data_IF_606211656546
#
_entry.id   IF_606211656546
#
_cell.length_a   1.000
_cell.length_b   1.000
_cell.length_c   1.000
_cell.angle_alpha   90.00
_cell.angle_beta   90.00
_cell.angle_gamma   90.00
#
_symmetry.space_group_name_H-M   'P 1'
#
loop_
_entity.id
_entity.type
_entity.pdbx_description
1 polymer ?
#
# COMPACT_ATOMS: atom_id res chain seq x y z
N UNK A 1 -63.81 -5.05 4.43
CA UNK A 1 -62.67 -4.78 3.28
C UNK A 1 -61.26 -4.31 3.86
N UNK A 2 -61.36 -3.50 4.98
CA UNK A 2 -59.76 -3.30 6.00
C UNK A 2 -59.26 -4.58 6.33
N UNK A 3 -59.87 -5.22 7.14
CA UNK A 3 -58.92 -5.93 7.86
C UNK A 3 -58.59 -7.54 6.94
N UNK A 4 -58.94 -7.53 5.57
CA UNK A 4 -58.50 -8.46 4.49
C UNK A 4 -56.64 -7.62 3.55
N UNK A 5 -56.83 -6.26 3.98
CA UNK A 5 -55.56 -5.44 3.51
C UNK A 5 -54.69 -5.32 4.73
N UNK A 6 -54.98 -5.48 5.93
CA UNK A 6 -54.05 -5.69 6.59
C UNK A 6 -53.57 -6.62 7.42
N UNK A 7 -54.20 -7.80 6.62
CA UNK A 7 -53.44 -9.63 6.81
C UNK A 7 -52.73 -9.56 5.50
N UNK A 8 -52.92 -8.88 4.32
CA UNK A 8 -52.10 -8.82 3.27
C UNK A 8 -50.83 -8.08 3.73
N UNK A 9 -50.65 -6.89 4.08
CA UNK A 9 -49.76 -5.95 4.47
C UNK A 9 -48.79 -6.74 5.57
N UNK A 10 -49.76 -7.49 6.52
CA UNK A 10 -48.73 -7.91 7.43
C UNK A 10 -48.01 -9.33 6.66
N UNK A 11 -48.21 -10.21 5.78
CA UNK A 11 -47.46 -11.16 5.20
C UNK A 11 -46.85 -10.33 4.13
N UNK A 12 -47.32 -9.16 3.24
CA UNK A 12 -45.75 -8.32 2.61
C UNK A 12 -44.92 -7.88 3.69
N UNK A 13 -44.83 -7.63 4.67
CA UNK A 13 -43.75 -6.99 5.92
C UNK A 13 -43.24 -8.39 6.38
N UNK A 14 -43.61 -9.38 6.94
CA UNK A 14 -43.07 -11.24 6.95
C UNK A 14 -42.39 -11.16 5.62
N UNK A 15 -42.57 -11.43 4.41
CA UNK A 15 -41.62 -11.16 3.20
C UNK A 15 -40.61 -10.70 2.89
N UNK A 16 -40.69 -9.08 3.52
CA UNK A 16 -40.00 -8.29 3.32
C UNK A 16 -38.69 -8.33 4.20
N UNK A 17 -39.10 -8.51 5.44
CA UNK A 17 -38.14 -8.61 7.00
C UNK A 17 -37.16 -9.63 6.31
N UNK A 18 -36.68 -10.39 5.46
CA UNK A 18 -35.61 -11.05 5.21
C UNK A 18 -35.15 -10.77 3.89
N UNK A 19 -35.72 -9.81 3.10
CA UNK A 19 -35.10 -9.67 2.07
C UNK A 19 -33.86 -8.36 2.47
N UNK A 20 -32.59 -9.11 2.16
CA UNK A 20 -31.88 -8.48 2.19
C UNK A 20 -31.75 -7.55 0.66
N UNK A 21 -32.04 -5.94 0.80
CA UNK A 21 -32.08 -4.82 -0.05
C UNK A 21 -30.52 -5.12 -0.51
N UNK A 22 -30.58 -5.61 -2.01
CA UNK A 22 -29.19 -5.50 -3.02
C UNK A 22 -28.31 -3.99 -2.78
N UNK A 23 -27.84 -3.72 -2.10
CA UNK A 23 -27.02 -2.20 -2.39
C UNK A 23 -25.72 -2.38 -3.31
N UNK A 24 -26.28 -2.26 -4.26
CA UNK A 24 -25.46 -1.81 -5.43
C UNK A 24 -24.02 -0.63 -5.35
N UNK A 25 -24.61 0.37 -4.24
CA UNK A 25 -23.43 1.61 -4.19
C UNK A 25 -21.91 1.26 -4.07
N UNK A 26 -21.75 -0.43 -3.22
CA UNK A 26 -20.55 -0.67 -3.41
C UNK A 26 -19.77 -1.13 -4.77
N UNK A 27 -20.93 -0.82 -5.71
CA UNK A 27 -19.83 -1.42 -6.79
C UNK A 27 -19.32 0.01 -7.30
N UNK A 28 -19.64 1.15 -6.58
CA UNK A 28 -19.10 2.93 -6.91
C UNK A 28 -17.87 2.99 -6.41
N UNK A 29 -16.96 1.77 -5.49
CA UNK A 29 -15.88 2.23 -5.01
C UNK A 29 -14.77 0.98 -5.43
N UNK A 30 -15.76 0.44 -6.67
CA UNK A 30 -14.76 -0.92 -7.64
C UNK A 30 -14.56 0.36 -8.89
N UNK A 31 -12.82 0.39 -8.59
CA UNK A 31 -12.24 0.98 -9.72
C UNK A 31 -12.27 0.62 -10.56
N UNK A 32 -12.61 1.54 -12.47
CA UNK A 32 -12.44 0.56 -13.21
C UNK A 32 -11.13 -0.23 -13.42
N UNK A 33 -11.01 -0.78 -14.52
CA UNK A 33 -9.46 -1.67 -14.46
C UNK A 33 -9.51 -2.43 -16.16
N UNK A 34 -8.69 -1.37 -16.16
CA UNK A 34 -7.55 -1.46 -17.73
C UNK A 34 -7.24 -2.36 -18.55
N UNK A 35 -6.91 -3.75 -18.01
CA UNK A 35 -6.28 -4.76 -18.14
C UNK A 35 -5.02 -4.28 -18.27
N UNK A 36 -4.17 -3.34 -17.89
CA UNK A 36 -2.71 -3.10 -18.15
C UNK A 36 -1.75 -3.56 -17.26
N UNK A 37 -0.46 -4.20 -17.77
CA UNK A 37 0.51 -4.83 -16.71
C UNK A 37 0.89 -4.03 -15.57
N UNK A 38 0.89 -2.86 -15.76
CA UNK A 38 1.27 -1.48 -14.74
C UNK A 38 0.17 -1.38 -13.88
N UNK A 39 -1.12 -1.83 -14.12
CA UNK A 39 -2.47 -1.47 -13.40
C UNK A 39 -2.56 -2.24 -11.92
N UNK A 40 -3.17 -2.71 -11.63
CA UNK A 40 -3.96 -3.70 -10.22
C UNK A 40 -3.66 -5.05 -10.95
N UNK A 41 -3.21 -5.94 -10.71
CA UNK A 41 -3.23 -7.14 -11.00
C UNK A 41 -4.80 -7.67 -10.91
N UNK A 42 -5.03 -8.30 -11.69
CA UNK A 42 -6.42 -8.80 -12.65
C UNK A 42 -6.82 -9.55 -11.48
N UNK A 43 -5.71 -10.49 -10.63
CA UNK A 43 -6.16 -10.84 -9.21
C UNK A 43 -7.52 -10.13 -8.13
N UNK A 44 -6.48 -9.26 -7.71
CA UNK A 44 -6.70 -8.17 -6.57
C UNK A 44 -7.95 -7.01 -6.92
N UNK A 45 -8.24 -6.78 -8.65
CA UNK A 45 -9.26 -6.29 -8.96
C UNK A 45 -10.75 -7.43 -8.82
N UNK A 46 -10.55 -8.82 -9.05
CA UNK A 46 -11.50 -9.30 -8.82
C UNK A 46 -12.00 -10.18 -7.73
N UNK A 47 -10.50 -10.24 -6.69
CA UNK A 47 -11.03 -10.34 -5.24
C UNK A 47 -11.52 -8.84 -4.54
N UNK A 48 -11.65 -7.82 -4.99
CA UNK A 48 -12.42 -6.30 -4.91
C UNK A 48 -13.99 -6.54 -5.17
N UNK A 49 -14.34 -6.92 -6.18
CA UNK A 49 -15.71 -7.28 -6.75
C UNK A 49 -15.63 -8.36 -5.80
N UNK A 50 -15.78 -9.25 -5.83
CA UNK A 50 -16.18 -11.28 -5.10
C UNK A 50 -16.33 -10.67 -3.32
N UNK A 51 -15.42 -9.47 -2.86
CA UNK A 51 -15.56 -9.08 -1.59
C UNK A 51 -16.97 -8.17 -1.06
N UNK A 52 -16.82 -7.21 -2.20
CA UNK A 52 -18.46 -6.13 -2.32
C UNK A 52 -19.27 -7.41 -2.57
N UNK A 53 -19.24 -7.84 -3.42
CA UNK A 53 -20.88 -9.11 -3.78
C UNK A 53 -20.65 -10.05 -2.56
N UNK A 54 -19.76 -10.12 -1.93
CA UNK A 54 -19.92 -11.49 -0.62
C UNK A 54 -21.10 -9.56 0.57
N UNK A 55 -20.46 -8.78 0.40
CA UNK A 55 -21.25 -7.83 1.23
C UNK A 55 -22.72 -7.32 1.06
N UNK A 56 -22.69 -7.37 -0.56
CA UNK A 56 -23.71 -6.84 -0.54
C UNK A 56 -24.68 -8.31 -0.91
N UNK A 57 -24.58 -9.10 -0.73
CA UNK A 57 -25.02 -10.10 -1.46
C UNK A 57 -25.66 -10.27 -3.04
N UNK A 58 -24.69 -9.88 -3.42
CA UNK A 58 -24.77 -9.82 -4.77
C UNK A 58 -24.97 -11.12 -5.72
N UNK A 59 -25.80 -11.22 -6.46
CA UNK A 59 -26.11 -12.64 -7.46
C UNK A 59 -24.67 -13.06 -8.79
N UNK A 60 -24.60 -14.33 -9.19
CA UNK A 60 -23.65 -14.11 -10.25
C UNK A 60 -23.88 -13.63 -11.21
N UNK A 61 -25.34 -13.08 -11.85
CA UNK A 61 -25.36 -12.15 -13.00
C UNK A 61 -24.82 -10.82 -12.44
N UNK A 62 -25.18 -10.57 -11.42
CA UNK A 62 -24.32 -8.91 -10.74
C UNK A 62 -23.79 -8.69 -10.59
N UNK A 63 -22.84 -9.65 -10.73
CA UNK A 63 -21.20 -9.85 -10.68
C UNK A 63 -20.84 -9.94 -11.64
N UNK A 64 -21.86 -10.22 -12.85
CA UNK A 64 -21.34 -10.22 -14.38
C UNK A 64 -21.36 -8.54 -14.95
N UNK A 65 -22.55 -8.04 -14.95
CA UNK A 65 -22.70 -7.17 -14.58
C UNK A 65 -21.90 -5.70 -14.30
N UNK A 66 -21.32 -5.95 -13.82
CA UNK A 66 -20.88 -5.12 -12.84
C UNK A 66 -19.02 -5.19 -13.48
N UNK A 67 -18.88 -6.75 -13.12
CA UNK A 67 -16.92 -6.76 -13.94
C UNK A 67 -17.47 -6.06 -15.21
N UNK A 68 -18.55 -6.39 -16.34
CA UNK A 68 -18.61 -6.13 -17.30
C UNK A 68 -18.56 -4.42 -17.74
N UNK A 69 -19.07 -3.67 -16.60
CA UNK A 69 -19.27 -2.33 -16.73
C UNK A 69 -17.87 -1.18 -16.19
N UNK A 70 -16.76 -2.48 -15.27
CA UNK A 70 -16.19 -1.57 -14.70
C UNK A 70 -14.48 -2.01 -15.53
N UNK A 71 -14.71 -2.80 -16.78
CA UNK A 71 -13.69 -3.53 -17.66
C UNK A 71 -13.86 -1.97 -18.53
N UNK A 72 -12.70 -1.57 -18.81
CA UNK A 72 -12.21 -0.09 -20.09
C UNK A 72 -11.06 -0.64 -20.66
N UNK A 73 -11.07 0.05 -21.85
CA UNK A 73 -9.36 -0.18 -22.58
C UNK A 73 -9.55 -1.80 -23.16
N UNK A 74 -8.49 -2.11 -22.94
CA UNK A 74 -8.19 -3.41 -23.27
C UNK A 74 -8.65 -5.19 -22.49
N UNK A 75 -9.04 -4.62 -21.40
CA UNK A 75 -9.82 -5.77 -20.72
C UNK A 75 -11.25 -5.56 -21.40
N UNK A 76 -11.97 -3.91 -21.54
CA UNK A 76 -13.51 -4.22 -22.38
C UNK A 76 -13.06 -4.75 -24.22
N UNK A 77 -11.87 -4.33 -24.73
CA UNK A 77 -12.11 -5.01 -26.25
C UNK A 77 -11.91 -6.18 -26.10
N UNK A 78 -11.38 -7.01 -25.03
CA UNK A 78 -11.07 -8.52 -24.72
C UNK A 78 -11.90 -9.35 -25.05
N UNK A 79 -13.02 -9.05 -24.18
CA UNK A 79 -14.41 -9.27 -23.66
C UNK A 79 -14.82 -9.41 -25.02
N UNK A 80 -15.28 -7.99 -25.23
CA UNK A 80 -16.01 -7.84 -26.14
C UNK A 80 -16.00 -8.08 -27.51
N UNK A 81 -14.20 -8.82 -27.85
CA UNK A 81 -14.19 -9.60 -29.06
C UNK A 81 -14.34 -11.41 -28.97
N UNK A 82 -14.83 -11.21 -27.77
CA UNK A 82 -15.21 -13.11 -27.94
C UNK A 82 -16.98 -12.89 -28.02
N UNK A 83 -17.47 -13.54 -28.82
CA UNK A 83 -19.04 -13.66 -28.36
C UNK A 83 -19.36 -14.86 -27.25
N UNK A 84 -18.53 -15.61 -26.67
CA UNK A 84 -18.63 -16.70 -25.68
C UNK A 84 -18.65 -15.67 -24.31
N UNK A 85 -17.88 -14.24 -23.75
CA UNK A 85 -17.82 -13.76 -23.06
C UNK A 85 -18.73 -12.52 -22.76
N UNK A 86 -19.12 -12.15 -24.55
CA UNK A 86 -19.88 -10.76 -24.61
C UNK A 86 -21.05 -10.98 -24.31
N UNK A 87 -21.95 -12.65 -24.69
CA UNK A 87 -22.95 -13.21 -23.91
C UNK A 87 -23.50 -12.58 -22.35
N UNK A 88 -24.84 -12.46 -22.63
CA UNK A 88 -25.75 -11.90 -21.36
C UNK A 88 -25.80 -12.86 -20.39
N UNK A 89 -25.95 -14.07 -20.89
CA UNK A 89 -25.79 -15.46 -20.00
C UNK A 89 -24.60 -15.86 -19.77
N UNK A 90 -23.67 -15.35 -19.98
CA UNK A 90 -22.11 -15.81 -19.56
C UNK A 90 -22.14 -16.06 -17.67
N UNK A 91 -21.57 -16.86 -17.67
CA UNK A 91 -21.64 -17.15 -15.93
C UNK A 91 -20.13 -16.67 -15.51
N UNK A 92 -20.27 -15.80 -14.18
CA UNK A 92 -19.33 -15.49 -13.77
C UNK A 92 -17.83 -15.86 -13.64
N UNK A 93 -18.23 -16.96 -13.36
CA UNK A 93 -16.84 -18.33 -13.25
C UNK A 93 -15.94 -18.82 -14.98
N UNK A 94 -16.66 -18.47 -16.06
CA UNK A 94 -16.10 -18.19 -17.21
C UNK A 94 -15.21 -17.44 -17.86
N UNK A 95 -16.03 -16.15 -17.08
CA UNK A 95 -15.61 -14.83 -17.54
C UNK A 95 -14.44 -14.15 -16.84
N UNK A 96 -14.35 -14.69 -15.19
CA UNK A 96 -13.24 -15.02 -14.79
C UNK A 96 -11.87 -15.69 -14.98
N UNK A 97 -12.19 -16.74 -15.50
CA UNK A 97 -11.28 -17.60 -15.90
C UNK A 97 -10.58 -17.54 -17.00
N UNK A 98 -11.48 -16.34 -17.72
CA UNK A 98 -11.11 -16.09 -19.14
C UNK A 98 -10.26 -14.99 -19.10
N UNK A 99 -10.54 -14.14 -18.39
CA UNK A 99 -9.57 -12.91 -17.33
C UNK A 99 -8.68 -13.18 -17.00
N UNK A 100 -8.48 -13.87 -15.78
CA UNK A 100 -7.12 -14.38 -15.38
C UNK A 100 -6.47 -15.15 -16.51
N UNK A 101 -6.89 -15.74 -17.21
CA UNK A 101 -5.81 -16.71 -17.97
C UNK A 101 -4.99 -15.71 -19.05
N UNK A 102 -6.02 -14.50 -19.72
CA UNK A 102 -5.33 -13.19 -20.44
C UNK A 102 -4.44 -12.88 -20.07
N UNK A 103 -4.93 -12.14 -18.89
CA UNK A 103 -4.07 -10.74 -17.91
C UNK A 103 -3.24 -11.75 -16.62
N UNK A 104 -3.19 -12.80 -16.00
CA UNK A 104 -1.93 -13.13 -15.45
C UNK A 104 -0.12 -12.99 -16.04
N UNK A 105 0.33 -12.85 -14.88
CA UNK A 105 1.72 -12.50 -15.34
C UNK A 105 2.07 -14.37 -15.95
N UNK A 106 2.76 -14.35 -16.74
CA UNK A 106 3.18 -15.29 -17.34
C UNK A 106 4.28 -15.78 -17.12
N UNK A 107 5.19 -14.78 -16.30
CA UNK A 107 6.51 -15.65 -15.72
C UNK A 107 6.90 -16.51 -15.15
N UNK A 108 7.66 -17.59 -14.98
CA UNK A 108 8.14 -18.84 -14.59
C UNK A 108 8.45 -18.33 -13.55
N UNK A 109 8.14 -19.36 -12.53
CA UNK A 109 8.55 -19.08 -10.90
C UNK A 109 10.47 -18.94 -10.58
N UNK A 110 10.75 -19.41 -11.60
CA UNK A 110 12.12 -19.43 -11.26
C UNK A 110 12.82 -17.78 -11.73
N UNK A 111 12.27 -17.23 -12.95
CA UNK A 111 12.40 -15.89 -12.92
C UNK A 111 12.15 -14.88 -11.70
N UNK A 112 10.93 -15.05 -10.68
CA UNK A 112 10.61 -14.31 -9.62
C UNK A 112 11.65 -14.62 -8.53
N UNK A 113 12.24 -15.92 -8.51
CA UNK A 113 13.54 -16.52 -7.99
C UNK A 113 14.62 -15.68 -7.73
N UNK A 114 14.83 -15.50 -9.02
CA UNK A 114 16.28 -14.95 -9.73
C UNK A 114 16.10 -13.33 -8.80
N UNK A 115 14.98 -12.51 -9.20
CA UNK A 115 14.44 -11.35 -9.12
C UNK A 115 14.14 -11.51 -7.64
N UNK A 116 14.19 -11.90 -6.55
CA UNK A 116 14.10 -11.96 -5.34
C UNK A 116 15.55 -11.81 -5.15
N UNK A 117 16.77 -12.94 -5.14
CA UNK A 117 17.74 -13.59 -5.05
C UNK A 117 18.88 -11.92 -5.50
N UNK A 118 18.25 -11.52 -6.71
CA UNK A 118 19.47 -10.21 -7.03
C UNK A 118 18.67 -8.78 -6.65
N UNK A 119 17.45 -8.86 -5.51
CA UNK A 119 16.77 -7.44 -4.88
C UNK A 119 17.75 -7.17 -4.01
N UNK A 120 17.96 -5.91 -4.05
CA UNK A 120 18.67 -4.50 -3.37
C UNK A 120 17.87 -3.49 -3.20
N UNK A 121 18.04 -3.24 -2.06
CA UNK A 121 17.41 -2.02 -1.80
C UNK A 121 17.50 -0.24 -2.32
N UNK A 122 16.41 0.10 -2.98
CA UNK A 122 16.79 1.44 -3.29
C UNK A 122 17.73 2.49 -2.59
N UNK A 123 18.13 3.47 -3.58
CA UNK A 123 18.84 4.80 -2.47
C UNK A 123 17.61 5.10 -1.64
N UNK A 124 16.25 5.10 -2.09
CA UNK A 124 15.36 6.61 -1.07
C UNK A 124 14.41 5.17 -0.89
N UNK A 125 14.66 3.29 -0.89
CA UNK A 125 13.76 3.07 -0.55
C UNK A 125 13.99 2.67 1.20
N UNK A 126 12.60 2.27 1.73
CA UNK A 126 12.62 2.50 3.08
C UNK A 126 12.87 1.37 3.70
N UNK A 127 13.49 0.72 4.87
CA UNK A 127 13.24 -1.33 4.90
C UNK A 127 12.03 -1.67 4.47
N UNK A 128 10.72 -0.94 4.95
CA UNK A 128 9.49 -1.33 5.31
C UNK A 128 9.27 -1.79 3.54
N UNK A 129 9.32 -0.81 3.12
CA UNK A 129 9.19 -0.87 1.07
C UNK A 129 9.95 -2.13 0.64
N UNK A 130 11.22 -2.16 1.16
CA UNK A 130 12.30 -3.07 0.20
C UNK A 130 11.14 -4.92 0.91
N UNK A 131 11.00 -5.06 2.03
CA UNK A 131 10.47 -5.77 2.64
C UNK A 131 9.00 -5.95 2.07
N UNK A 132 8.42 -5.22 1.82
CA UNK A 132 7.29 -5.41 1.55
C UNK A 132 7.17 -6.13 -0.23
N UNK A 133 8.24 -5.05 -1.23
CA UNK A 133 8.92 -5.20 -2.52
C UNK A 133 9.25 -6.76 -2.47
N UNK A 134 10.17 -7.49 -1.71
CA UNK A 134 10.95 -8.65 -1.67
C UNK A 134 9.55 -9.93 -1.20
N UNK A 135 8.84 -9.67 -0.52
CA UNK A 135 7.13 -10.04 0.06
C UNK A 135 6.40 -10.47 -0.99
N UNK A 136 6.23 -9.49 -2.13
CA UNK A 136 5.57 -9.76 -3.26
C UNK A 136 6.35 -10.75 -4.44
N UNK A 137 7.81 -10.58 -4.45
CA UNK A 137 8.19 -11.41 -5.12
C UNK A 137 8.31 -12.90 -4.67
N UNK A 138 8.34 -12.99 -2.80
CA UNK A 138 8.95 -14.30 -2.82
C UNK A 138 6.76 -14.88 -2.69
N UNK A 139 6.28 -14.42 -2.83
CA UNK A 139 4.77 -15.13 -2.64
C UNK A 139 4.55 -15.60 -4.67
N UNK A 140 5.52 -15.14 -5.61
CA UNK A 140 5.00 -15.68 -6.61
C UNK A 140 5.89 -16.88 -7.64
N UNK A 141 6.97 -16.85 -5.74
CA UNK A 141 8.05 -18.61 -6.38
C UNK A 141 7.03 -19.67 -5.82
N UNK A 142 5.85 -19.61 -5.06
CA UNK A 142 4.82 -20.50 -4.35
C UNK A 142 4.39 -21.67 -5.07
N UNK A 143 4.31 -22.44 -5.63
CA UNK A 143 3.44 -23.18 -6.50
C UNK A 143 2.07 -23.82 -5.46
N UNK A 144 0.95 -23.80 -6.10
CA UNK A 144 0.32 -24.48 -5.41
C UNK A 144 0.16 -25.22 -5.47
N UNK A 145 0.03 -26.39 -4.13
CA UNK A 145 0.00 -27.61 -4.03
C UNK A 145 -1.84 -28.14 -3.12
N UNK A 146 -2.07 -29.44 -3.83
CA UNK A 146 -3.37 -29.59 -2.71
C UNK A 146 -3.32 -30.28 -1.76
N UNK A 147 -1.75 -30.79 -1.34
CA UNK A 147 -1.88 -31.68 0.20
C UNK A 147 -1.53 -29.93 1.10
N UNK A 148 -2.26 -29.77 2.18
CA UNK A 148 -1.81 -29.05 3.11
C UNK A 148 -0.55 -28.61 3.25
N UNK A 149 0.36 -29.88 3.50
CA UNK A 149 1.82 -30.30 4.32
C UNK A 149 2.78 -29.75 3.50
N UNK A 150 2.51 -29.81 2.09
CA UNK A 150 3.21 -30.05 1.14
C UNK A 150 3.16 -28.30 0.93
N UNK A 151 2.41 -27.98 1.19
CA UNK A 151 1.59 -26.18 0.98
C UNK A 151 2.36 -25.40 2.01
N UNK A 152 2.49 -25.74 3.32
CA UNK A 152 3.25 -25.21 4.61
C UNK A 152 4.86 -25.11 4.49
N UNK A 153 5.07 -26.33 3.32
CA UNK A 153 6.91 -26.78 3.42
C UNK A 153 7.18 -25.46 2.50
N UNK A 154 6.42 -25.71 1.23
CA UNK A 154 7.11 -25.02 0.01
C UNK A 154 6.55 -23.10 0.70
N UNK A 155 5.90 -23.09 1.60
CA UNK A 155 5.84 -21.34 2.11
C UNK A 155 6.78 -21.43 2.93
N UNK A 156 6.86 -21.93 4.06
CA UNK A 156 8.19 -22.02 4.66
C UNK A 156 9.61 -22.16 4.22
N UNK A 157 9.86 -23.02 3.12
CA UNK A 157 11.07 -22.48 2.44
C UNK A 157 10.90 -21.02 1.53
N UNK A 158 9.92 -20.49 1.09
CA UNK A 158 9.90 -19.41 0.32
C UNK A 158 9.83 -17.99 1.59
N UNK A 159 9.48 -18.30 2.78
CA UNK A 159 10.27 -17.36 3.97
C UNK A 159 11.31 -17.33 4.31
N UNK A 160 12.20 -18.36 4.11
CA UNK A 160 13.23 -18.36 4.54
C UNK A 160 14.41 -17.97 3.11
N UNK A 161 13.81 -18.10 2.08
CA UNK A 161 14.37 -17.00 1.09
C UNK A 161 13.93 -15.89 0.77
N UNK A 162 13.06 -15.35 0.95
CA UNK A 162 12.61 -13.92 1.52
C UNK A 162 13.87 -13.57 2.81
N UNK A 163 13.80 -13.86 3.78
CA UNK A 163 14.39 -13.43 5.04
C UNK A 163 16.19 -13.27 4.49
N UNK A 164 16.63 -14.12 3.56
CA UNK A 164 18.02 -14.33 3.09
C UNK A 164 18.40 -13.08 2.08
N UNK A 165 17.18 -12.95 1.32
CA UNK A 165 16.99 -11.73 0.15
C UNK A 165 16.76 -10.31 0.97
N UNK A 166 16.22 -10.46 2.09
CA UNK A 166 15.74 -9.24 2.85
C UNK A 166 17.73 -8.89 3.60
N UNK A 167 18.13 -9.39 4.02
CA UNK A 167 19.12 -9.30 5.03
C UNK A 167 20.37 -9.23 4.33
N UNK A 168 20.52 -10.04 3.22
CA UNK A 168 21.15 -9.46 1.70
C UNK A 168 21.02 -8.37 0.87
N UNK A 169 20.68 -8.13 0.61
CA UNK A 169 19.95 -6.80 -0.24
C UNK A 169 19.69 -6.21 0.01
N UNK A 170 19.72 -5.56 1.39
CA UNK A 170 19.73 -4.20 2.65
C UNK A 170 20.87 -3.63 2.29
N UNK A 171 20.74 -2.52 2.50
CA UNK A 171 22.23 -1.69 1.84
C UNK A 171 22.24 -0.66 3.33
N UNK A 172 23.50 0.18 3.78
CA UNK A 172 23.88 0.30 4.63
C UNK A 172 24.41 0.24 6.27
N UNK A 173 24.06 0.73 7.12
CA UNK A 173 24.16 0.64 8.24
C UNK A 173 23.61 -0.66 8.85
N UNK A 174 21.95 -0.60 8.34
CA UNK A 174 20.96 -1.35 8.43
C UNK A 174 21.16 -2.78 7.81
N UNK A 175 21.21 -2.67 6.87
CA UNK A 175 22.01 -4.51 6.07
C UNK A 175 23.52 -5.11 6.77
N UNK A 176 24.18 -4.03 7.34
CA UNK A 176 25.52 -4.39 8.18
C UNK A 176 24.90 -5.12 9.38
N UNK A 177 24.36 -4.46 10.38
CA UNK A 177 23.81 -5.15 11.20
C UNK A 177 22.97 -6.48 11.03
N UNK A 178 22.25 -6.35 10.13
CA UNK A 178 21.22 -7.48 10.29
C UNK A 178 22.23 -8.85 9.64
N UNK A 179 23.25 -8.49 8.88
CA UNK A 179 24.54 -9.57 8.78
C UNK A 179 25.60 -9.92 10.26
N UNK A 180 25.46 -9.33 10.80
CA UNK A 180 26.17 -9.51 12.13
C UNK A 180 25.19 -10.09 12.74
N UNK A 181 24.08 -10.35 13.37
CA UNK A 181 23.14 -10.43 14.48
C UNK A 181 22.24 -11.50 13.87
N UNK A 182 22.22 -11.68 12.46
CA UNK A 182 22.40 -13.09 12.03
C UNK A 182 20.55 -13.23 12.19
N UNK A 183 19.84 -12.31 11.84
CA UNK A 183 18.15 -12.71 12.62
C UNK A 183 18.16 -14.07 11.54
N UNK A 184 16.70 -14.92 12.84
CA UNK A 184 16.09 -15.99 12.38
C UNK A 184 14.54 -16.01 11.48
N UNK A 185 14.18 -14.87 12.02
CA UNK A 185 12.69 -14.69 11.84
C UNK A 185 12.89 -13.18 10.74
N UNK A 186 11.83 -12.79 9.91
CA UNK A 186 11.48 -11.37 9.08
C UNK A 186 11.30 -10.32 9.91
N UNK A 187 10.54 -10.58 11.58
CA UNK A 187 9.50 -9.95 12.55
C UNK A 187 11.13 -9.61 13.45
N UNK A 188 12.44 -10.23 13.85
CA UNK A 188 13.28 -9.96 14.18
C UNK A 188 14.84 -8.79 13.02
N UNK A 189 14.11 -9.52 11.59
CA UNK A 189 15.33 -8.74 10.91
C UNK A 189 14.76 -7.44 10.57
N UNK A 190 13.10 -7.32 10.47
CA UNK A 190 12.22 -5.90 10.49
C UNK A 190 12.53 -4.94 11.56
N UNK A 191 13.17 -5.50 12.72
CA UNK A 191 12.95 -4.43 13.92
C UNK A 191 14.01 -4.11 13.87
N UNK A 192 14.93 -5.12 13.83
CA UNK A 192 17.00 -4.87 14.02
C UNK A 192 16.83 -3.62 12.98
N UNK A 193 16.38 -3.80 11.78
CA UNK A 193 16.33 -2.67 10.49
C UNK A 193 15.93 -1.45 10.96
N UNK A 194 14.81 -1.44 11.58
CA UNK A 194 14.06 0.06 11.76
C UNK A 194 14.56 0.39 13.09
N UNK A 195 15.18 0.09 14.22
CA UNK A 195 15.62 0.62 15.16
C UNK A 195 16.64 1.48 14.89
N UNK A 196 17.91 0.28 14.02
CA UNK A 196 19.17 1.20 13.26
C UNK A 196 19.02 2.40 12.26
N UNK A 197 18.03 2.25 11.78
CA UNK A 197 17.58 3.81 11.10
C UNK A 197 17.01 4.58 11.44
N UNK A 198 16.63 4.35 12.78
CA UNK A 198 15.59 5.49 13.67
C UNK A 198 16.86 5.94 14.47
N UNK A 199 17.61 5.22 14.98
CA UNK A 199 18.95 5.26 15.68
C UNK A 199 19.88 6.12 14.82
N UNK A 200 20.22 6.03 13.97
CA UNK A 200 20.92 6.88 12.86
C UNK A 200 20.27 8.20 12.26
N UNK A 201 18.88 8.06 12.31
CA UNK A 201 18.19 9.47 11.94
C UNK A 201 17.89 10.12 13.44
N UNK A 202 17.89 9.86 14.67
CA UNK A 202 18.69 10.89 15.87
C UNK A 202 19.92 11.28 15.83
N UNK A 203 21.03 10.42 15.41
CA UNK A 203 22.69 10.86 15.48
C UNK A 203 22.53 12.15 14.42
N UNK A 204 21.77 12.22 13.31
CA UNK A 204 21.94 12.77 12.29
C UNK A 204 21.11 14.43 12.85
N UNK A 205 20.22 14.31 13.38
CA UNK A 205 19.15 15.51 14.18
C UNK A 205 20.13 15.90 15.47
N UNK A 206 21.02 15.16 16.28
CA UNK A 206 21.82 15.50 17.21
C UNK A 206 23.21 15.96 16.64
N UNK A 207 23.64 16.26 15.51
CA UNK A 207 24.58 16.43 14.89
C UNK A 207 24.32 17.60 14.05
N UNK A 208 23.21 17.84 13.70
CA UNK A 208 22.38 19.44 13.14
C UNK A 208 22.22 20.20 13.76
N UNK A 209 21.73 19.47 15.43
CA UNK A 209 21.65 20.73 16.66
C UNK A 209 23.00 21.29 16.71
N UNK A 210 23.97 20.60 17.15
CA UNK A 210 25.18 20.51 17.39
C UNK A 210 25.99 21.52 16.39
N UNK A 211 25.75 21.11 15.19
CA UNK A 211 26.18 22.38 13.74
C UNK A 211 25.40 23.49 14.16
N UNK A 212 24.52 23.98 14.46
CA UNK A 212 23.28 25.06 14.91
C UNK A 212 23.83 25.69 16.10
N UNK A 213 24.67 26.30 15.89
CA UNK A 213 25.24 27.07 17.51
C UNK A 213 24.48 28.07 17.79
N UNK A 214 23.70 28.31 18.65
CA UNK A 214 22.72 29.31 18.75
C UNK A 214 23.11 30.72 18.55
N UNK A 215 22.77 31.45 17.75
CA UNK A 215 22.86 32.99 17.15
C UNK A 215 23.05 33.42 17.68
N UNK A 216 24.61 33.68 17.88
CA UNK A 216 24.84 35.33 18.59
C UNK A 216 24.92 36.37 18.23
N UNK A 217 24.19 37.63 18.46
CA UNK A 217 25.10 38.70 18.26
C UNK A 217 26.12 39.34 18.46
N UNK A 218 26.76 39.51 17.58
CA UNK A 218 28.36 39.96 17.79
C UNK A 218 28.20 41.35 18.22
N UNK A 219 27.35 42.23 18.08
CA UNK A 219 26.63 43.92 18.36
C UNK A 219 26.47 43.97 20.57
N UNK A 220 25.92 42.58 20.93
CA UNK A 220 25.49 43.01 22.10
C UNK A 220 25.91 41.83 22.81
N UNK A 221 26.18 40.22 22.61
CA UNK A 221 26.50 39.12 22.78
C UNK A 221 25.36 38.01 22.94
N UNK A 222 23.58 38.40 23.02
CA UNK A 222 22.95 37.81 23.24
C UNK A 222 22.33 37.14 22.49
N UNK A 223 22.10 35.51 22.39
CA UNK A 223 21.63 34.88 21.53
C UNK A 223 20.27 35.31 20.66
N UNK A 224 19.68 34.62 19.82
CA UNK A 224 18.18 34.60 18.99
C UNK A 224 18.36 35.51 18.02
N UNK A 225 19.78 36.21 17.76
CA UNK A 225 19.90 37.39 16.62
C UNK A 225 20.81 37.57 15.90
N UNK A 226 21.46 38.04 14.71
CA UNK A 226 22.52 38.67 14.35
C UNK A 226 22.51 40.48 14.73
N UNK A 227 23.62 41.02 14.39
CA UNK A 227 23.92 41.74 14.46
C UNK A 227 23.28 43.18 13.81
N UNK A 228 22.96 42.98 12.42
CA UNK A 228 22.08 43.74 11.65
C UNK A 228 20.65 43.50 11.68
N UNK A 229 20.06 42.38 12.98
CA UNK A 229 18.77 42.88 14.02
C UNK A 229 18.91 42.93 14.85
N UNK A 230 19.76 43.78 15.70
CA UNK A 230 20.20 44.25 16.86
C UNK A 230 19.73 45.34 17.32
N UNK A 231 18.22 45.16 18.48
CA UNK A 231 17.71 46.33 18.66
C UNK A 231 18.47 47.45 19.50
N UNK A 232 19.61 47.31 20.09
CA UNK A 232 20.34 48.03 20.72
C UNK A 232 21.50 49.20 19.98
N UNK A 233 21.25 48.12 18.52
CA UNK A 233 21.78 49.35 17.64
C UNK A 233 20.92 50.11 17.07
N UNK A 234 19.75 50.04 17.28
CA UNK A 234 18.52 50.55 16.66
C UNK A 234 18.23 51.86 17.01
N UNK A 235 18.47 52.32 18.73
CA UNK A 235 18.92 53.64 19.35
C UNK A 235 19.46 54.40 18.95
N UNK A 236 18.90 55.80 18.02
CA UNK A 236 19.55 56.85 17.62
C UNK A 236 19.40 57.72 19.21
N UNK A 237 20.78 58.13 19.13
CA UNK A 237 20.94 59.26 20.40
C UNK A 237 20.49 60.26 20.17
N UNK A 238 19.32 60.20 20.66
CA UNK A 238 18.49 62.01 21.32
C UNK A 238 19.20 62.47 22.66
N UNK A 239 19.84 62.66 22.44
CA UNK A 239 20.47 63.88 23.70
C UNK A 239 21.34 64.79 23.48
N UNK A 240 21.61 65.83 22.30
CA UNK A 240 21.90 67.21 22.78
C UNK A 240 20.87 68.04 23.51
N UNK A 241 21.74 68.25 24.54
CA UNK A 241 21.79 68.96 25.44
C UNK A 241 22.21 70.40 25.05
N UNK A 242 21.44 71.55 24.72
CA UNK A 242 21.41 72.52 24.55
C UNK A 242 21.40 73.10 25.99
N UNK A 243 22.89 73.53 26.69
CA UNK A 243 22.98 74.71 27.68
C UNK A 243 23.88 75.33 27.14
N UNK A 244 23.96 76.73 26.69
CA UNK A 244 23.96 78.31 27.39
C UNK A 244 23.43 78.86 27.08
N UNK A 245 23.29 79.57 28.36
CA UNK A 245 23.54 80.75 28.30
C UNK A 245 24.24 81.88 29.51
N UNK A 246 24.90 83.00 29.24
CA UNK A 246 25.14 84.08 29.85
C UNK A 246 26.93 83.43 30.82
#
# INVERSE_FOLDING_TARGET
MEARIAELDGRLRELTLGVKTKDLSLAANIREWTGQAKAKPVSEFLAQIEQCARVSNWTENDKVDILKAKLTREALQFVNGRDQLKDESVRYEVLKAALVKRFSEKLPARYHYNLLHEATQSKNESSIQFLDRCRVLSAKTIRQSADPTEQRILKQEADFRLLTSFIYGMKGEAGRELRIRNPETLDQALNIATVVYNAKRERWEQKRDRVRSPITCFACGRHGHIARNCEARRKPTTEREQHSPN
#
